data_IF_124845087601
#
_entry.id   IF_124845087601
#
_cell.length_a   1.000
_cell.length_b   1.000
_cell.length_c   1.000
_cell.angle_alpha   90.00
_cell.angle_beta   90.00
_cell.angle_gamma   90.00
#
_symmetry.space_group_name_H-M   'P 1'
#
loop_
_entity.id
_entity.type
_entity.pdbx_description
1 polymer ?
#
# COMPACT_ATOMS: atom_id res chain seq x y z
N UNK A 1 0.10 -19.67 -9.88
CA UNK A 1 -0.37 -18.60 -9.44
C UNK A 1 0.46 -17.75 -8.82
N UNK A 2 0.88 -18.13 -7.42
CA UNK A 2 1.94 -17.62 -6.51
C UNK A 2 3.19 -17.11 -7.62
N UNK A 3 3.49 -17.85 -8.81
CA UNK A 3 4.96 -17.57 -9.02
C UNK A 3 4.64 -16.02 -10.13
N UNK A 4 3.85 -15.61 -10.50
CA UNK A 4 3.46 -14.73 -11.44
C UNK A 4 4.08 -13.37 -10.62
N UNK A 5 3.42 -13.41 -9.51
CA UNK A 5 3.11 -12.36 -8.16
C UNK A 5 4.68 -12.08 -7.28
N UNK A 6 5.76 -13.28 -7.57
CA UNK A 6 6.98 -12.95 -7.14
C UNK A 6 7.60 -11.43 -7.73
N UNK A 7 7.31 -11.53 -8.96
CA UNK A 7 8.87 -10.53 -9.79
C UNK A 7 7.92 -9.19 -9.39
N UNK A 8 7.23 -8.62 -9.19
CA UNK A 8 6.47 -7.77 -9.25
C UNK A 8 6.48 -7.50 -7.27
N UNK A 9 5.97 -7.95 -6.67
CA UNK A 9 6.30 -7.63 -5.46
C UNK A 9 7.80 -7.26 -5.10
N UNK A 10 8.86 -8.35 -5.70
CA UNK A 10 9.97 -8.16 -5.27
C UNK A 10 10.49 -7.03 -6.20
N UNK A 11 10.32 -6.86 -7.26
CA UNK A 11 10.63 -4.97 -7.14
C UNK A 11 10.25 -4.29 -6.79
N UNK A 12 9.01 -4.47 -6.16
CA UNK A 12 8.37 -3.27 -5.14
C UNK A 12 9.19 -3.05 -4.03
N UNK A 13 9.36 -4.64 -3.08
CA UNK A 13 10.22 -4.51 -2.20
C UNK A 13 11.74 -3.98 -2.28
N UNK A 14 12.40 -4.34 -3.80
CA UNK A 14 13.56 -3.93 -3.80
C UNK A 14 13.93 -2.43 -4.03
N UNK A 15 13.07 -1.93 -4.64
CA UNK A 15 12.51 -0.32 -4.64
C UNK A 15 12.83 0.66 -3.51
N UNK A 16 12.04 -0.30 -2.25
CA UNK A 16 11.93 0.45 -0.85
C UNK A 16 10.88 1.01 -0.85
N UNK A 17 9.71 0.91 -1.61
CA UNK A 17 8.17 1.15 -1.94
C UNK A 17 7.75 0.70 -0.42
N UNK A 18 6.50 1.30 0.26
CA UNK A 18 5.99 1.32 1.55
C UNK A 18 5.23 0.56 1.28
N UNK A 19 4.55 -0.90 1.85
CA UNK A 19 2.98 -1.60 2.28
C UNK A 19 2.52 -1.40 3.19
N UNK A 20 1.53 -0.72 3.65
CA UNK A 20 1.13 -0.83 5.16
C UNK A 20 0.57 -1.67 5.82
N UNK A 21 0.13 -2.83 5.40
CA UNK A 21 0.07 -4.11 5.81
C UNK A 21 1.39 -4.67 6.50
N UNK A 22 2.30 -4.43 5.10
CA UNK A 22 3.61 -5.63 6.02
C UNK A 22 4.37 -4.70 6.31
N UNK A 23 4.10 -3.30 7.16
CA UNK A 23 4.50 -2.17 7.91
C UNK A 23 4.21 -2.07 9.55
N UNK A 24 2.99 -2.95 9.31
CA UNK A 24 2.01 -3.25 10.33
C UNK A 24 2.83 -4.41 11.35
N UNK A 25 3.58 -5.20 10.26
CA UNK A 25 3.96 -6.66 10.97
C UNK A 25 5.70 -5.83 11.09
N UNK A 26 6.38 -5.52 10.80
CA UNK A 26 7.48 -4.96 10.78
C UNK A 26 7.74 -4.06 11.70
N UNK A 27 7.01 -3.26 11.66
CA UNK A 27 7.47 -1.42 12.90
C UNK A 27 7.13 -1.94 14.64
N UNK A 28 6.36 -3.50 14.38
CA UNK A 28 6.33 -3.67 16.14
C UNK A 28 7.33 -4.95 16.56
N UNK A 29 7.53 -5.85 15.22
CA UNK A 29 7.90 -6.27 15.51
C UNK A 29 9.93 -6.28 15.96
N UNK A 30 10.44 -5.23 14.87
CA UNK A 30 11.49 -4.69 14.96
C UNK A 30 11.42 -3.59 16.24
N UNK A 31 10.44 -2.99 16.97
CA UNK A 31 10.41 -2.43 18.41
C UNK A 31 10.60 -3.47 19.46
N UNK A 32 9.91 -4.49 19.28
CA UNK A 32 9.88 -5.35 20.42
C UNK A 32 11.58 -5.98 20.25
N UNK A 33 12.01 -6.11 19.06
CA UNK A 33 13.86 -6.89 19.17
C UNK A 33 14.38 -5.98 19.65
N UNK A 34 13.58 -4.59 19.66
CA UNK A 34 14.90 -3.34 20.04
C UNK A 34 14.40 -3.23 21.73
N UNK A 35 13.31 -3.65 22.39
CA UNK A 35 13.17 -3.40 23.85
C UNK A 35 12.73 -2.60 23.40
N UNK A 36 11.75 -1.89 22.94
CA UNK A 36 11.90 -0.33 23.19
C UNK A 36 10.12 -0.18 22.37
N UNK A 37 8.93 -0.78 22.43
CA UNK A 37 7.99 -1.35 21.68
C UNK A 37 7.04 -0.15 22.54
N UNK A 38 6.84 -0.59 24.01
CA UNK A 38 5.72 0.68 24.70
C UNK A 38 6.74 2.34 24.72
N UNK A 39 7.99 2.53 24.61
CA UNK A 39 8.09 4.10 24.35
C UNK A 39 8.09 4.36 23.46
N UNK A 40 8.17 3.48 21.83
CA UNK A 40 7.85 4.19 20.31
C UNK A 40 6.88 3.71 20.05
N UNK A 41 5.61 3.47 20.37
CA UNK A 41 4.48 2.70 19.79
C UNK A 41 3.84 3.34 19.33
N UNK A 42 3.71 5.15 19.59
CA UNK A 42 3.66 5.96 18.95
C UNK A 42 4.03 6.61 17.82
N UNK A 43 5.16 5.97 17.49
CA UNK A 43 6.17 6.20 16.36
C UNK A 43 5.68 5.79 15.02
N UNK A 44 5.19 4.17 15.53
CA UNK A 44 4.51 3.28 14.24
C UNK A 44 3.35 4.52 13.59
N UNK A 45 2.60 5.28 13.79
CA UNK A 45 1.47 5.61 13.53
C UNK A 45 2.16 7.22 12.16
N UNK A 46 3.17 7.28 12.50
CA UNK A 46 4.15 8.33 11.88
C UNK A 46 4.73 7.88 10.47
N UNK A 47 4.23 6.54 10.47
CA UNK A 47 4.26 5.87 9.30
C UNK A 47 2.91 5.22 8.49
N UNK A 48 2.41 4.24 9.40
CA UNK A 48 1.25 3.97 9.22
C UNK A 48 0.59 4.78 7.97
N UNK A 49 0.28 6.12 9.26
CA UNK A 49 -0.81 7.17 7.92
C UNK A 49 -0.26 7.55 6.74
N UNK A 50 0.90 8.24 6.83
CA UNK A 50 1.23 8.36 5.45
C UNK A 50 1.29 7.16 4.03
N UNK A 51 1.99 5.91 4.48
CA UNK A 51 1.58 4.78 3.94
C UNK A 51 0.29 4.31 3.55
N UNK A 52 -0.61 4.61 3.87
CA UNK A 52 -1.36 3.94 3.99
C UNK A 52 -2.88 4.59 2.88
N UNK A 53 -2.34 6.06 3.07
CA UNK A 53 -2.84 7.26 2.08
C UNK A 53 -2.05 7.11 1.16
N UNK A 54 -0.75 7.01 0.66
CA UNK A 54 -0.05 6.44 -0.39
C UNK A 54 -0.68 5.27 -1.00
N UNK A 55 -0.74 4.12 -0.37
CA UNK A 55 -1.25 2.99 -0.72
C UNK A 55 -3.11 3.26 -1.09
N UNK A 56 -4.00 3.68 -0.95
CA UNK A 56 -4.89 4.33 -1.23
C UNK A 56 -4.91 4.98 -2.41
N UNK A 57 -4.42 5.84 -2.13
CA UNK A 57 -4.20 7.11 -3.93
C UNK A 57 -3.23 5.90 -5.10
N UNK A 58 -2.23 5.49 -4.50
CA UNK A 58 -1.64 4.32 -5.90
C UNK A 58 -2.27 3.04 -6.30
N UNK A 59 -3.75 2.96 -5.15
CA UNK A 59 -4.60 1.22 -6.12
C UNK A 59 -5.54 2.45 -6.50
N UNK A 60 -5.89 3.69 -6.49
CA UNK A 60 -7.12 4.76 -6.82
C UNK A 60 -6.26 5.01 -8.29
N UNK A 61 -5.29 5.40 -8.33
CA UNK A 61 -4.91 5.90 -9.35
C UNK A 61 -4.90 5.06 -10.90
N UNK A 62 -4.18 3.45 -10.54
CA UNK A 62 -4.19 2.49 -11.29
C UNK A 62 -5.77 2.14 -11.65
N UNK A 63 -6.69 2.10 -10.70
CA UNK A 63 -8.20 1.69 -11.48
C UNK A 63 -8.29 2.46 -12.28
N UNK A 64 -8.63 4.23 -11.61
CA UNK A 64 -8.90 5.04 -12.83
C UNK A 64 -8.13 5.18 -14.09
N UNK A 65 -7.26 4.94 -13.98
CA UNK A 65 -6.34 4.95 -15.91
C UNK A 65 -6.53 3.39 -15.86
N UNK A 66 -7.46 2.91 -15.72
CA UNK A 66 -7.42 1.10 -16.35
C UNK A 66 -8.93 1.67 -17.31
N UNK A 67 -8.72 1.47 -18.58
CA UNK A 67 -9.11 1.83 -19.90
C UNK A 67 -10.37 0.90 -19.67
N UNK A 68 -10.87 0.12 -19.69
CA UNK A 68 -12.04 -0.38 -19.24
C UNK A 68 -13.30 0.12 -18.07
N UNK A 69 -12.65 0.59 -17.17
CA UNK A 69 -12.90 1.64 -15.96
C UNK A 69 -13.57 3.18 -16.45
N UNK A 70 -12.54 3.68 -17.27
CA UNK A 70 -13.06 4.98 -18.35
C UNK A 70 -14.36 4.92 -19.23
N UNK A 71 -13.94 3.44 -20.01
CA UNK A 71 -15.22 3.22 -20.70
C UNK A 71 -16.37 3.14 -20.17
N UNK A 72 -16.22 2.33 -18.64
CA UNK A 72 -17.52 2.15 -18.44
C UNK A 72 -18.05 3.59 -17.38
N UNK A 73 -17.05 4.49 -16.74
CA UNK A 73 -17.97 5.89 -16.56
C UNK A 73 -17.88 6.82 -17.67
N UNK A 74 -17.50 6.56 -19.00
CA UNK A 74 -17.73 7.32 -19.89
C UNK A 74 -19.37 6.88 -20.77
N UNK A 75 -20.17 5.71 -20.16
CA UNK A 75 -21.27 5.28 -20.95
C UNK A 75 -22.06 5.60 -19.61
N UNK A 76 -21.55 5.61 -18.26
CA UNK A 76 -22.78 5.70 -17.39
C UNK A 76 -23.22 7.23 -17.27
N UNK A 77 -21.99 8.20 -17.87
CA UNK A 77 -22.15 9.91 -18.08
C UNK A 77 -22.99 10.29 -19.12
N UNK A 78 -23.12 9.13 -19.81
CA UNK A 78 -23.54 9.54 -21.09
C UNK A 78 -24.58 8.93 -21.39
N UNK A 79 -25.57 8.28 -20.05
CA UNK A 79 -26.92 7.61 -20.28
C UNK A 79 -27.96 8.79 -19.14
N UNK A 80 -27.46 9.59 -19.09
CA UNK A 80 -28.60 10.88 -19.05
C UNK A 80 -28.63 11.72 -20.14
#
# INVERSE_FOLDING_TARGET
LAEFALFPIMAFVASGYEHSVANMYFLPIGLMAQGEFVSRFSSIFNNLIPVTIGNIIGGLLIVLLHPKVEEKIGRLLMRK
#
